data_IF_129404278430
#
_entry.id   IF_129404278430
#
_cell.length_a   1.000
_cell.length_b   1.000
_cell.length_c   1.000
_cell.angle_alpha   90.00
_cell.angle_beta   90.00
_cell.angle_gamma   90.00
#
_symmetry.space_group_name_H-M   'P 1'
#
loop_
_entity.id
_entity.type
_entity.pdbx_description
1 polymer ?
#
# COMPACT_ATOMS: atom_id res chain seq x y z
N UNK A 1 8.42 -19.37 15.21
CA UNK A 1 7.49 -19.62 14.99
C UNK A 1 7.29 -20.85 14.27
N UNK A 2 8.86 -20.89 13.40
CA UNK A 2 8.63 -22.55 12.74
C UNK A 2 8.31 -23.74 13.51
N UNK A 3 8.99 -23.37 14.60
CA UNK A 3 8.74 -25.34 15.73
C UNK A 3 7.31 -25.23 16.32
N UNK A 4 6.07 -24.16 15.63
CA UNK A 4 5.13 -24.44 16.51
C UNK A 4 4.40 -24.71 15.01
N UNK A 5 4.49 -24.97 13.82
CA UNK A 5 3.97 -25.06 12.57
C UNK A 5 3.89 -26.70 12.58
N UNK A 6 5.37 -27.02 12.88
CA UNK A 6 5.74 -28.79 12.89
C UNK A 6 4.89 -28.96 14.35
N UNK A 7 5.01 -28.45 15.20
CA UNK A 7 4.88 -29.37 16.80
C UNK A 7 3.06 -29.46 15.98
N UNK A 8 2.29 -28.83 15.44
CA UNK A 8 0.74 -29.42 15.06
C UNK A 8 0.56 -30.48 14.38
N UNK A 9 1.80 -30.74 13.21
CA UNK A 9 1.99 -32.32 12.66
C UNK A 9 2.57 -32.97 13.38
N UNK A 10 3.50 -33.52 13.91
CA UNK A 10 3.88 -33.83 14.68
C UNK A 10 3.30 -34.68 16.09
N UNK A 11 2.29 -33.75 16.69
CA UNK A 11 1.18 -34.02 17.28
C UNK A 11 -0.02 -34.45 16.83
N UNK A 12 -0.19 -34.69 15.53
CA UNK A 12 -1.08 -35.09 14.03
C UNK A 12 -0.58 -36.78 13.98
N UNK A 13 0.96 -36.87 13.81
CA UNK A 13 1.41 -38.15 13.96
C UNK A 13 1.48 -38.99 14.74
N UNK A 14 2.16 -38.06 15.74
CA UNK A 14 1.60 -38.90 17.08
C UNK A 14 0.67 -39.31 17.58
N UNK A 15 -0.44 -38.88 17.37
CA UNK A 15 -2.08 -39.15 17.99
C UNK A 15 -2.72 -40.33 16.93
N UNK A 16 -2.20 -40.02 16.14
CA UNK A 16 -2.33 -41.26 14.78
C UNK A 16 -1.80 -42.84 15.06
N UNK A 17 -0.69 -42.75 15.70
CA UNK A 17 0.72 -43.62 15.80
C UNK A 17 -0.28 -44.39 17.05
N UNK A 18 -0.78 -43.31 18.25
CA UNK A 18 -1.19 -43.74 19.39
C UNK A 18 -2.55 -44.36 19.45
N UNK A 19 -3.36 -44.45 18.14
CA UNK A 19 -4.77 -44.74 18.01
C UNK A 19 -4.49 -46.31 17.16
N UNK A 20 -3.65 -46.47 16.16
CA UNK A 20 -3.28 -47.16 15.91
C UNK A 20 -2.55 -48.49 16.47
N UNK A 21 -1.74 -48.04 17.15
CA UNK A 21 -1.52 -48.60 18.25
C UNK A 21 -2.56 -49.67 19.49
N UNK A 22 -2.94 -48.54 19.76
CA UNK A 22 -4.15 -49.09 20.58
C UNK A 22 -5.33 -49.92 20.11
N UNK A 23 -6.16 -49.90 18.26
CA UNK A 23 -6.88 -50.68 17.67
C UNK A 23 -5.86 -51.70 17.93
N UNK A 24 -4.73 -52.29 17.31
CA UNK A 24 -3.62 -53.29 17.42
C UNK A 24 -3.83 -53.76 18.63
N UNK A 25 -3.20 -53.06 19.87
CA UNK A 25 -3.69 -53.69 21.52
C UNK A 25 -4.77 -54.62 21.76
N UNK A 26 -5.93 -53.67 21.19
CA UNK A 26 -7.33 -54.45 21.62
C UNK A 26 -7.73 -55.66 20.79
N UNK A 27 -6.91 -55.89 19.61
CA UNK A 27 -7.27 -57.21 18.72
C UNK A 27 -8.07 -56.64 17.58
N UNK A 28 -8.41 -55.62 17.42
CA UNK A 28 -9.39 -55.39 16.39
C UNK A 28 -8.82 -55.30 14.90
N UNK A 29 -8.66 -56.48 14.72
CA UNK A 29 -7.48 -57.23 12.86
C UNK A 29 -8.28 -57.88 12.18
N UNK A 30 -9.78 -58.33 12.68
CA UNK A 30 -10.49 -59.37 11.73
C UNK A 30 -10.95 -58.38 10.82
N UNK A 31 -10.89 -58.52 9.60
CA UNK A 31 -11.83 -57.56 8.26
C UNK A 31 -13.31 -57.32 8.28
N UNK A 32 -13.97 -58.35 8.85
CA UNK A 32 -15.24 -58.28 8.58
C UNK A 32 -15.77 -57.52 9.63
N UNK A 33 -14.85 -56.76 11.16
CA UNK A 33 -15.32 -55.77 11.64
C UNK A 33 -14.95 -54.68 11.26
N UNK A 34 -14.48 -54.64 10.19
CA UNK A 34 -14.31 -52.71 9.34
C UNK A 34 -15.07 -52.62 8.14
N UNK A 35 -15.93 -53.24 7.74
CA UNK A 35 -17.10 -53.09 6.42
C UNK A 35 -17.59 -52.12 6.90
N UNK A 36 -18.92 -51.43 8.02
CA UNK A 36 -20.20 -50.77 8.50
C UNK A 36 -18.75 -49.71 8.80
N UNK A 37 -18.27 -49.71 9.48
CA UNK A 37 -17.23 -48.40 9.93
C UNK A 37 -16.63 -47.78 8.80
N UNK A 38 -15.95 -48.50 7.86
CA UNK A 38 -15.26 -47.33 6.72
C UNK A 38 -16.63 -46.87 6.00
N UNK A 39 -17.73 -47.16 5.95
CA UNK A 39 -18.52 -46.75 5.11
C UNK A 39 -19.43 -45.41 5.99
N UNK A 40 -19.34 -45.31 7.21
CA UNK A 40 -19.54 -44.51 8.17
C UNK A 40 -18.51 -43.12 8.49
N UNK A 41 -17.46 -43.96 8.41
CA UNK A 41 -16.28 -42.64 8.46
C UNK A 41 -15.82 -42.29 7.73
N UNK A 42 -15.65 -42.86 6.22
CA UNK A 42 -15.57 -42.13 4.96
C UNK A 42 -16.93 -40.99 4.82
N UNK A 43 -17.77 -40.91 4.71
CA UNK A 43 -18.94 -40.43 4.95
C UNK A 43 -18.82 -39.15 5.85
N UNK A 44 -18.48 -39.53 7.34
CA UNK A 44 -18.03 -38.25 7.86
C UNK A 44 -16.59 -37.46 7.54
N UNK A 45 -15.75 -38.32 7.44
CA UNK A 45 -14.70 -37.62 6.59
C UNK A 45 -14.65 -36.33 5.76
N UNK A 46 -15.78 -37.16 4.69
CA UNK A 46 -16.00 -36.21 3.30
C UNK A 46 -16.69 -35.22 3.88
N UNK A 47 -18.08 -35.27 4.63
CA UNK A 47 -18.55 -34.13 5.06
C UNK A 47 -17.86 -33.23 5.77
N UNK A 48 -17.36 -34.02 6.83
CA UNK A 48 -16.17 -32.59 7.52
C UNK A 48 -14.98 -32.34 6.85
N UNK A 49 -14.41 -31.93 6.18
CA UNK A 49 -13.60 -31.67 4.68
C UNK A 49 -14.09 -30.72 4.43
N UNK A 50 -15.40 -30.82 3.89
CA UNK A 50 -16.12 -29.95 2.79
C UNK A 50 -16.99 -29.54 3.34
N UNK A 51 -17.40 -29.27 4.32
CA UNK A 51 -17.69 -28.21 5.49
C UNK A 51 -16.52 -27.39 6.18
N UNK A 52 -15.53 -27.73 6.31
CA UNK A 52 -13.87 -26.97 6.74
C UNK A 52 -13.48 -26.35 5.56
N UNK A 53 -13.61 -26.69 4.33
CA UNK A 53 -13.37 -25.97 3.37
C UNK A 53 -14.77 -25.02 2.83
N UNK A 54 -15.30 -25.40 3.07
CA UNK A 54 -16.97 -24.51 2.18
C UNK A 54 -17.11 -23.37 3.30
N UNK A 55 -16.99 -23.28 4.46
CA UNK A 55 -17.52 -22.59 5.77
C UNK A 55 -16.40 -21.31 5.44
N UNK A 56 -15.09 -22.02 6.13
CA UNK A 56 -14.15 -20.78 5.71
C UNK A 56 -13.80 -20.03 4.43
N UNK A 57 -13.86 -20.71 3.23
CA UNK A 57 -13.56 -20.13 2.59
C UNK A 57 -14.70 -19.00 2.05
N UNK A 58 -15.86 -19.31 2.04
CA UNK A 58 -17.20 -18.65 1.80
C UNK A 58 -17.09 -17.44 2.70
N UNK A 59 -16.85 -17.59 4.10
CA UNK A 59 -16.30 -16.31 4.63
C UNK A 59 -15.37 -15.40 4.21
N UNK A 60 -14.11 -16.06 3.97
CA UNK A 60 -13.05 -15.56 3.36
C UNK A 60 -13.40 -14.57 2.01
N UNK A 61 -13.96 -15.30 1.45
CA UNK A 61 -14.67 -14.67 -0.37
C UNK A 61 -15.29 -13.55 0.04
N UNK A 62 -16.48 -13.49 1.04
CA UNK A 62 -16.93 -11.89 1.45
C UNK A 62 -16.47 -11.48 1.94
N UNK A 63 -15.30 -11.33 2.95
CA UNK A 63 -14.41 -10.43 4.15
C UNK A 63 -13.89 -9.96 2.43
N UNK A 64 -13.02 -10.83 1.71
CA UNK A 64 -11.81 -10.29 0.66
C UNK A 64 -12.77 -8.98 -0.11
N UNK A 65 -13.94 -9.39 -0.82
CA UNK A 65 -14.59 -8.62 -1.66
C UNK A 65 -15.21 -7.48 -0.92
N UNK A 66 -15.72 -7.48 0.24
CA UNK A 66 -15.80 -6.57 0.88
C UNK A 66 -15.20 -5.56 1.07
N UNK A 67 -13.62 -6.04 1.34
CA UNK A 67 -12.12 -5.32 2.14
C UNK A 67 -11.46 -4.74 0.93
N UNK A 68 -11.78 -5.38 0.01
CA UNK A 68 -10.33 -5.41 -1.33
C UNK A 68 -11.06 -5.35 -2.40
N UNK A 69 -12.63 -5.46 -2.63
CA UNK A 69 -13.21 -5.42 -3.87
C UNK A 69 -13.15 -6.89 -4.52
N UNK A 70 -13.79 -7.00 -6.03
CA UNK A 70 -14.13 -7.98 -6.55
C UNK A 70 -13.05 -8.55 -7.55
N UNK A 71 -12.45 -7.55 -7.79
CA UNK A 71 -10.93 -7.71 -8.63
C UNK A 71 -9.66 -8.31 -8.30
N UNK A 72 -9.29 -7.82 -6.76
CA UNK A 72 -8.97 -8.60 -6.23
C UNK A 72 -8.85 -10.21 -5.98
N UNK A 73 -10.20 -10.33 -5.09
CA UNK A 73 -10.82 -11.73 -5.38
C UNK A 73 -10.63 -12.54 -5.92
N UNK A 74 -10.85 -12.40 -7.22
CA UNK A 74 -11.14 -12.63 -9.03
C UNK A 74 -9.76 -13.39 -9.24
N UNK A 75 -8.52 -12.60 -9.28
CA UNK A 75 -6.88 -12.90 -9.12
C UNK A 75 -6.93 -13.78 -8.02
N UNK A 76 -7.16 -13.89 -6.78
CA UNK A 76 -6.90 -14.76 -5.62
C UNK A 76 -6.99 -16.23 -6.09
N UNK A 77 -8.66 -15.79 -6.35
CA UNK A 77 -9.89 -17.60 -6.50
C UNK A 77 -8.81 -18.65 -7.47
N UNK A 78 -7.87 -18.05 -8.58
CA UNK A 78 -7.84 -19.03 -9.62
C UNK A 78 -6.62 -19.70 -8.88
N UNK A 79 -5.75 -19.16 -7.67
CA UNK A 79 -4.94 -19.80 -6.98
C UNK A 79 -4.72 -20.27 -5.60
N UNK A 80 -6.07 -20.26 -4.97
CA UNK A 80 -6.60 -20.67 -3.84
C UNK A 80 -6.96 -22.24 -4.45
N UNK A 81 -6.32 -23.50 -4.52
CA UNK A 81 -6.52 -24.87 -5.41
C UNK A 81 -6.40 -25.38 -4.49
N UNK A 82 -5.65 -25.24 -3.08
CA UNK A 82 -5.00 -26.30 -2.66
C UNK A 82 -6.11 -27.15 -1.46
N UNK A 83 -7.35 -26.23 -0.82
CA UNK A 83 -8.30 -26.97 0.11
C UNK A 83 -9.25 -28.10 -1.27
N UNK A 84 -9.57 -27.41 -2.41
CA UNK A 84 -10.36 -28.20 -3.36
C UNK A 84 -9.58 -29.27 -3.63
N UNK A 85 -8.42 -29.31 -3.55
CA UNK A 85 -6.96 -30.24 -4.09
C UNK A 85 -7.27 -31.38 -2.92
N UNK A 86 -7.13 -31.14 -1.83
CA UNK A 86 -6.70 -32.15 -1.05
C UNK A 86 -8.40 -32.56 -0.71
N UNK A 87 -9.40 -32.07 -0.91
CA UNK A 87 -11.17 -32.81 -0.71
C UNK A 87 -10.77 -33.76 -2.04
N UNK A 88 -10.62 -33.43 -3.07
CA UNK A 88 -10.71 -34.58 -4.13
C UNK A 88 -9.47 -35.73 -4.02
N UNK A 89 -8.62 -35.19 -3.81
CA UNK A 89 -7.66 -36.68 -2.40
C UNK A 89 -8.25 -37.28 -1.66
N UNK A 90 -9.11 -36.74 -0.90
CA UNK A 90 -9.52 -37.16 0.20
C UNK A 90 -10.82 -38.16 -0.26
N UNK A 91 -11.45 -37.71 -1.03
CA UNK A 91 -12.77 -38.23 -2.40
C UNK A 91 -12.24 -39.54 -2.81
N UNK A 92 -10.93 -39.61 -3.10
CA UNK A 92 -10.11 -40.77 -4.19
C UNK A 92 -10.06 -41.43 -2.60
N UNK A 93 -9.30 -41.24 -2.33
CA UNK A 93 -8.97 -42.31 -1.15
C UNK A 93 -10.00 -43.03 -0.50
N UNK A 94 -11.32 -41.89 0.10
CA UNK A 94 -12.58 -42.95 0.91
C UNK A 94 -13.23 -43.59 -0.38
N UNK A 95 -13.37 -43.42 -1.53
CA UNK A 95 -13.93 -43.98 -2.82
C UNK A 95 -12.98 -45.31 -2.88
N UNK A 96 -11.78 -45.28 -2.85
CA UNK A 96 -10.67 -47.03 -2.72
C UNK A 96 -11.10 -47.59 -1.40
N UNK A 97 -11.20 -47.35 -0.14
CA UNK A 97 -11.46 -47.69 1.22
C UNK A 97 -13.01 -48.04 0.79
N UNK A 98 -13.87 -47.87 0.58
CA UNK A 98 -15.42 -48.22 1.20
C UNK A 98 -15.18 -49.19 -0.24
N UNK A 99 -14.44 -49.31 -1.85
CA UNK A 99 -14.23 -50.06 -2.01
C UNK A 99 -13.74 -51.73 -1.43
N UNK A 100 -12.94 -51.45 -0.86
CA UNK A 100 -12.01 -52.26 -0.04
C UNK A 100 -13.01 -52.89 0.76
N UNK A 101 -13.71 -52.52 1.29
CA UNK A 101 -14.65 -52.70 2.46
C UNK A 101 -14.68 -54.49 3.06
N UNK A 102 -15.20 -54.92 1.94
CA UNK A 102 -15.60 -56.82 1.71
C UNK A 102 -14.65 -57.32 1.43
N UNK A 103 -13.08 -56.63 1.39
CA UNK A 103 -12.06 -57.61 0.69
C UNK A 103 -11.04 -57.80 2.29
N UNK A 104 -10.19 -58.93 2.20
CA UNK A 104 -9.15 -58.98 3.37
C UNK A 104 -8.35 -57.96 3.93
N UNK A 105 -8.35 -56.71 2.77
CA UNK A 105 -7.57 -55.70 2.61
C UNK A 105 -8.07 -54.77 3.84
N UNK A 106 -9.50 -54.73 4.28
CA UNK A 106 -10.72 -53.90 4.81
C UNK A 106 -10.01 -53.29 5.96
N UNK A 107 -9.27 -53.95 6.79
CA UNK A 107 -8.00 -53.11 8.34
C UNK A 107 -7.23 -51.96 7.47
N UNK A 108 -6.53 -52.36 6.81
CA UNK A 108 -5.06 -51.69 6.13
C UNK A 108 -6.17 -50.29 5.28
N UNK A 109 -7.06 -50.90 4.81
CA UNK A 109 -7.72 -49.45 4.15
C UNK A 109 -8.40 -48.50 4.92
N UNK A 110 -9.55 -49.24 5.96
CA UNK A 110 -9.68 -47.98 7.75
C UNK A 110 -8.06 -47.62 7.74
N UNK A 111 -6.75 -48.16 8.33
CA UNK A 111 -5.95 -47.42 8.66
C UNK A 111 -5.26 -46.50 7.71
N UNK A 112 -4.81 -46.51 6.65
CA UNK A 112 -5.01 -46.05 5.71
C UNK A 112 -5.49 -44.50 5.50
N UNK A 113 -6.66 -44.42 5.75
CA UNK A 113 -7.64 -43.50 5.37
C UNK A 113 -7.67 -43.33 6.49
N UNK A 114 -7.96 -43.16 7.56
CA UNK A 114 -7.70 -42.75 9.30
C UNK A 114 -6.37 -41.62 9.62
N UNK A 115 -5.03 -42.52 8.47
CA UNK A 115 -3.69 -41.62 8.42
C UNK A 115 -4.20 -40.22 7.42
N UNK A 116 -4.33 -40.58 7.02
CA UNK A 116 -4.59 -39.55 5.62
C UNK A 116 -5.87 -38.84 6.16
N UNK A 117 -6.59 -38.82 6.23
CA UNK A 117 -7.51 -37.82 7.19
C UNK A 117 -6.44 -37.24 7.66
N UNK A 118 -6.34 -37.55 9.03
CA UNK A 118 -5.67 -36.97 10.21
C UNK A 118 -4.40 -36.23 9.74
N UNK A 119 -3.48 -36.90 8.75
CA UNK A 119 -2.57 -36.39 8.44
C UNK A 119 -2.75 -34.93 7.46
N UNK A 120 -3.39 -34.64 6.68
CA UNK A 120 -3.35 -33.67 5.95
C UNK A 120 -4.49 -32.44 5.96
N UNK A 121 -5.39 -33.24 7.64
CA UNK A 121 -6.00 -31.72 8.41
C UNK A 121 -5.31 -30.82 8.63
N UNK A 122 -3.66 -30.62 9.73
CA UNK A 122 -2.86 -29.89 9.40
C UNK A 122 -2.44 -29.19 8.33
N UNK A 123 -2.21 -29.86 7.52
CA UNK A 123 -2.02 -28.39 6.11
C UNK A 123 -3.00 -28.12 5.91
N UNK A 124 -4.57 -28.14 5.59
CA UNK A 124 -5.86 -27.33 5.12
C UNK A 124 -5.70 -26.32 6.02
N UNK A 125 -6.08 -26.86 7.59
CA UNK A 125 -6.22 -25.44 8.84
C UNK A 125 -5.26 -24.70 8.28
N UNK A 126 -3.98 -24.69 8.24
CA UNK A 126 -2.93 -24.29 8.61
C UNK A 126 -3.19 -22.99 7.07
N UNK A 127 -2.98 -23.86 6.13
CA UNK A 127 -3.50 -23.03 4.97
C UNK A 127 -4.62 -22.13 5.04
N UNK A 128 -5.83 -22.38 5.59
CA UNK A 128 -7.25 -21.69 5.59
C UNK A 128 -6.81 -20.44 6.42
N UNK A 129 -5.97 -20.33 7.70
CA UNK A 129 -5.61 -19.84 8.61
C UNK A 129 -5.05 -18.60 7.99
N UNK A 130 -3.79 -19.29 7.14
CA UNK A 130 -3.18 -17.89 6.92
C UNK A 130 -4.30 -17.25 5.31
N UNK A 131 -5.09 -18.22 5.05
CA UNK A 131 -6.08 -17.54 3.76
C UNK A 131 -6.84 -16.16 4.42
N UNK A 132 -7.12 -16.58 5.93
CA UNK A 132 -8.45 -15.68 6.49
C UNK A 132 -8.06 -14.74 7.10
N UNK A 133 -6.19 -14.58 7.39
CA UNK A 133 -5.55 -13.94 8.05
C UNK A 133 -4.69 -12.93 7.48
N UNK A 134 -5.11 -12.90 5.85
CA UNK A 134 -3.89 -12.63 5.04
C UNK A 134 -3.73 -10.34 5.21
N UNK A 135 -2.68 -10.17 5.46
CA UNK A 135 -2.35 -9.10 5.74
C UNK A 135 -2.30 -7.88 4.39
N UNK A 136 -3.11 -6.53 4.99
CA UNK A 136 -2.97 -5.74 3.23
C UNK A 136 -1.46 -6.00 2.56
N UNK A 137 -0.79 -6.05 3.44
CA UNK A 137 0.16 -5.89 2.47
C UNK A 137 0.64 -7.35 2.08
N UNK A 138 -0.03 -8.26 2.19
CA UNK A 138 0.09 -9.57 1.55
C UNK A 138 -0.70 -9.75 0.40
N UNK A 139 -1.37 -8.80 0.72
CA UNK A 139 -2.89 -8.65 -0.52
C UNK A 139 -2.12 -7.72 -1.69
N UNK A 140 -1.10 -6.90 -1.65
CA UNK A 140 -0.18 -5.97 -2.68
C UNK A 140 0.89 -6.84 -3.11
N UNK A 141 1.39 -7.82 -2.09
CA UNK A 141 2.68 -8.13 -2.64
C UNK A 141 1.71 -9.81 -3.34
N UNK A 142 1.30 -9.80 -3.09
CA UNK A 142 0.18 -11.15 -4.43
C UNK A 142 0.05 -10.15 -5.76
N UNK A 143 -0.36 -9.13 -5.83
CA UNK A 143 -0.92 -8.47 -6.80
C UNK A 143 0.66 -8.11 -7.89
N UNK A 144 1.63 -7.86 -6.74
CA UNK A 144 2.93 -7.72 -7.52
C UNK A 144 3.48 -8.90 -8.26
N UNK A 145 3.13 -10.09 -7.31
CA UNK A 145 3.53 -11.20 -7.95
C UNK A 145 2.99 -11.64 -9.28
N UNK A 146 1.80 -11.56 -9.28
CA UNK A 146 0.34 -12.53 -9.87
C UNK A 146 -0.64 -11.54 -10.83
N UNK A 147 0.35 -10.44 -10.95
CA UNK A 147 -0.43 -9.56 -12.12
C UNK A 147 0.17 -9.78 -13.75
N UNK A 148 -1.06 -9.61 -14.87
CA UNK A 148 -0.28 -10.32 -15.93
C UNK A 148 0.39 -9.24 -16.84
N UNK A 149 -0.23 -7.57 -16.27
CA UNK A 149 0.86 -6.63 -17.00
C UNK A 149 0.84 -6.04 -15.99
N UNK A 150 1.92 -4.95 -15.77
CA UNK A 150 2.45 -3.86 -15.05
C UNK A 150 1.48 -2.68 -14.91
N UNK A 151 0.49 -2.36 -15.68
CA UNK A 151 -0.79 -1.45 -15.96
C UNK A 151 -1.73 -2.50 -14.84
N UNK A 152 -2.26 -3.09 -15.27
CA UNK A 152 -3.13 -4.21 -14.27
C UNK A 152 -2.35 -4.30 -12.80
N UNK A 153 -1.01 -4.31 -12.47
CA UNK A 153 -0.68 -4.06 -10.98
C UNK A 153 -0.55 -2.75 -10.65
N UNK A 154 -0.78 -1.53 -11.42
CA UNK A 154 -0.85 -0.32 -11.22
C UNK A 154 -2.23 -0.17 -10.90
N UNK A 155 -3.27 -0.15 -11.55
CA UNK A 155 -4.38 0.09 -11.56
C UNK A 155 -5.16 -1.27 -10.49
N UNK A 156 -4.98 -1.30 -10.23
CA UNK A 156 -5.24 -2.73 -9.13
C UNK A 156 -4.90 -2.27 -7.58
N UNK A 157 -3.34 -1.56 -7.66
CA UNK A 157 -2.94 -1.07 -6.19
C UNK A 157 -4.00 0.23 -5.98
N UNK A 158 -3.73 0.77 -7.14
CA UNK A 158 -4.81 2.42 -7.08
C UNK A 158 -5.65 1.95 -6.26
N UNK A 159 -6.52 0.78 -7.19
CA UNK A 159 -7.75 0.64 -6.54
C UNK A 159 -8.03 0.46 -4.85
N UNK A 160 -7.21 -1.03 -4.34
CA UNK A 160 -6.71 -1.16 -3.13
C UNK A 160 -6.39 -0.31 -2.17
N UNK A 161 -5.38 0.78 -2.59
CA UNK A 161 -5.65 1.82 -1.90
C UNK A 161 -6.27 2.80 -1.60
N UNK A 162 -7.48 3.00 -2.16
CA UNK A 162 -8.31 3.51 -2.69
C UNK A 162 -9.22 3.05 -1.39
N UNK A 163 -9.65 2.00 -1.46
CA UNK A 163 -10.39 1.06 -0.81
C UNK A 163 -10.06 1.22 1.02
N UNK A 164 -8.93 0.50 0.85
CA UNK A 164 -8.44 0.77 2.60
C UNK A 164 -8.15 1.89 3.37
N UNK A 165 -7.45 2.89 2.21
CA UNK A 165 -7.73 4.52 2.81
C UNK A 165 -9.00 4.73 3.55
N UNK A 166 -10.35 4.67 2.56
CA UNK A 166 -11.48 4.89 3.52
C UNK A 166 -11.86 3.69 4.31
N UNK A 167 -11.58 3.02 4.60
CA UNK A 167 -11.32 2.60 6.09
C UNK A 167 -11.38 3.23 7.16
N UNK A 168 -12.28 3.04 8.49
CA UNK A 168 -12.55 3.96 9.78
C UNK A 168 -11.16 3.73 10.33
N UNK A 169 -10.19 2.59 10.24
CA UNK A 169 -8.96 2.63 10.93
C UNK A 169 -8.20 1.55 10.19
N UNK A 170 -7.62 2.74 9.41
CA UNK A 170 -6.93 2.14 8.72
C UNK A 170 -5.02 1.48 8.98
N UNK A 171 -4.86 0.29 8.81
CA UNK A 171 -2.97 0.09 9.16
C UNK A 171 -2.37 1.28 8.00
N UNK A 172 -1.46 2.45 8.57
CA UNK A 172 -0.83 3.12 8.30
C UNK A 172 0.36 3.05 7.81
N UNK A 173 0.57 1.49 8.45
CA UNK A 173 2.23 1.45 7.60
C UNK A 173 1.75 0.24 6.79
N UNK A 174 1.18 -0.26 6.57
CA UNK A 174 0.50 -0.88 5.52
C UNK A 174 0.65 -0.03 4.00
N UNK A 175 -0.48 0.85 4.38
CA UNK A 175 -0.61 2.19 3.20
C UNK A 175 0.74 2.66 2.97
N UNK A 176 1.66 3.48 3.50
CA UNK A 176 2.70 4.04 3.41
C UNK A 176 3.61 2.87 2.56
N UNK A 177 3.72 1.15 2.90
CA UNK A 177 4.58 0.79 2.40
C UNK A 177 3.71 0.23 1.11
N UNK A 178 2.72 -0.01 0.65
CA UNK A 178 1.95 -0.20 -0.71
C UNK A 178 2.12 0.99 -1.47
N UNK A 179 1.96 2.38 -0.96
CA UNK A 179 2.06 2.84 -1.54
C UNK A 179 3.82 3.47 -2.27
N UNK A 180 4.59 3.11 -1.35
CA UNK A 180 5.86 3.00 -1.76
C UNK A 180 6.51 2.41 -2.82
N UNK A 181 5.96 0.77 -2.27
CA UNK A 181 5.82 -0.02 -4.22
C UNK A 181 5.24 0.47 -4.81
N UNK A 182 4.06 1.10 -5.11
CA UNK A 182 3.55 1.59 -5.96
C UNK A 182 4.42 2.51 -6.72
N UNK A 183 4.50 3.96 -5.65
CA UNK A 183 5.33 4.63 -6.09
C UNK A 183 6.80 4.11 -7.12
N UNK A 184 7.54 3.31 -6.94
CA UNK A 184 8.96 2.79 -7.05
C UNK A 184 8.36 1.92 -8.23
N UNK A 185 7.22 1.39 -8.26
CA UNK A 185 6.91 0.58 -9.88
C UNK A 185 6.85 1.69 -11.26
N UNK A 186 5.53 2.78 -10.53
CA UNK A 186 5.28 4.10 -11.36
C UNK A 186 6.28 4.57 -12.11
N UNK A 187 6.92 5.24 -11.06
CA UNK A 187 8.25 5.90 -11.78
C UNK A 187 9.62 5.30 -12.61
N UNK A 188 9.50 3.86 -12.51
CA UNK A 188 10.30 3.09 -13.30
C UNK A 188 9.67 2.34 -14.57
N UNK A 189 8.55 2.48 -14.27
CA UNK A 189 7.61 1.39 -16.09
C UNK A 189 6.88 2.09 -16.30
N UNK A 190 5.93 3.46 -15.70
CA UNK A 190 4.87 4.09 -16.39
C UNK A 190 5.49 4.89 -17.63
N UNK A 191 7.28 5.06 -17.99
CA UNK A 191 6.93 6.19 -19.11
C UNK A 191 7.24 5.03 -20.51
N UNK A 192 7.15 3.88 -19.80
CA UNK A 192 6.58 2.65 -21.06
C UNK A 192 5.62 2.38 -21.53
N UNK A 193 4.59 2.46 -20.76
CA UNK A 193 3.11 2.33 -20.78
C UNK A 193 2.19 3.48 -21.53
N UNK A 194 1.73 2.45 -22.42
CA UNK A 194 0.48 3.54 -23.21
C UNK A 194 -0.82 4.24 -22.45
N UNK A 195 -0.57 5.29 -22.48
CA UNK A 195 -2.21 6.57 -22.01
C UNK A 195 -3.32 5.36 -22.06
N UNK A 196 -3.44 4.82 -21.17
CA UNK A 196 -4.71 3.85 -21.21
C UNK A 196 -5.74 4.21 -20.36
N UNK A 197 -6.89 5.04 -20.73
CA UNK A 197 -8.59 5.17 -19.97
C UNK A 197 -8.99 4.49 -18.69
N UNK A 198 -7.85 3.36 -17.93
CA UNK A 198 -8.53 2.80 -17.06
C UNK A 198 -7.36 3.51 -15.96
N UNK A 199 -5.94 3.58 -16.13
CA UNK A 199 -5.06 3.82 -15.06
C UNK A 199 -5.89 5.37 -14.94
N UNK A 200 -5.39 6.33 -15.73
CA UNK A 200 -6.43 7.43 -15.40
C UNK A 200 -7.81 8.07 -14.43
N UNK A 201 -8.43 7.20 -14.48
CA UNK A 201 -9.71 6.55 -13.90
C UNK A 201 -9.70 6.30 -11.91
N UNK A 202 -8.74 5.53 -12.07
CA UNK A 202 -7.96 4.65 -10.80
C UNK A 202 -7.20 5.33 -10.13
N UNK A 203 -6.61 6.40 -10.37
CA UNK A 203 -5.75 7.44 -9.97
C UNK A 203 -6.12 8.41 -9.67
N UNK A 204 -7.22 9.40 -10.60
CA UNK A 204 -8.23 10.42 -10.55
C UNK A 204 -9.11 9.79 -8.72
N UNK A 205 -9.20 8.46 -9.09
CA UNK A 205 -10.60 7.83 -7.86
C UNK A 205 -9.83 7.90 -6.57
N UNK A 206 -8.91 7.67 -6.86
CA UNK A 206 -7.78 7.29 -5.48
C UNK A 206 -7.34 8.88 -4.76
N UNK A 207 -7.40 9.78 -5.90
CA UNK A 207 -7.02 11.37 -5.70
C UNK A 207 -8.48 11.45 -5.13
N UNK A 208 -9.59 11.40 -5.23
CA UNK A 208 -10.83 12.05 -4.83
C UNK A 208 -11.08 11.41 -3.49
N UNK A 209 -10.62 10.13 -3.11
CA UNK A 209 -10.79 9.28 -1.69
C UNK A 209 -9.85 10.10 -0.76
N UNK A 210 -8.58 10.34 -0.68
CA UNK A 210 -7.66 11.09 -0.27
C UNK A 210 -8.30 12.34 0.45
N UNK A 211 -8.77 13.20 -0.60
CA UNK A 211 -9.73 14.38 -0.22
C UNK A 211 -11.04 14.46 0.21
N UNK A 212 -11.61 13.05 0.51
CA UNK A 212 -13.02 13.08 1.13
C UNK A 212 -13.34 11.97 1.87
N UNK A 213 -12.49 10.99 1.39
CA UNK A 213 -13.01 10.02 2.53
C UNK A 213 -11.74 9.15 3.06
N UNK A 214 -10.45 10.12 3.42
CA UNK A 214 -9.08 9.71 4.00
C UNK A 214 -9.69 9.86 5.57
N UNK A 215 -9.22 8.97 6.45
CA UNK A 215 -9.18 9.05 7.75
C UNK A 215 -7.47 9.45 7.92
N UNK A 216 -7.02 8.78 6.76
CA UNK A 216 -5.17 8.80 7.01
C UNK A 216 -4.60 9.73 5.91
N UNK A 217 -3.51 10.46 5.87
CA UNK A 217 -2.81 10.74 5.14
C UNK A 217 -1.30 10.22 4.59
N UNK A 218 -1.14 9.24 3.71
CA UNK A 218 0.00 8.69 3.22
C UNK A 218 0.96 10.00 2.92
N UNK A 219 2.43 8.99 3.27
CA UNK A 219 3.74 9.62 2.95
C UNK A 219 3.76 10.91 2.08
N UNK A 220 4.19 12.36 2.52
CA UNK A 220 4.62 13.22 1.44
C UNK A 220 5.26 12.36 0.53
N UNK A 221 6.33 11.89 0.59
CA UNK A 221 7.40 11.36 -0.22
C UNK A 221 6.78 10.49 -1.10
N UNK A 222 6.29 10.10 -1.19
CA UNK A 222 5.66 8.40 -1.71
C UNK A 222 4.56 9.35 -2.86
N UNK A 223 3.89 10.26 -2.24
CA UNK A 223 2.72 11.03 -3.13
C UNK A 223 3.35 11.86 -4.20
N UNK A 224 4.69 12.31 -3.64
CA UNK A 224 5.66 13.56 -4.17
C UNK A 224 5.73 12.82 -5.59
N UNK A 225 6.33 11.61 -5.79
CA UNK A 225 7.06 10.93 -6.64
C UNK A 225 5.86 10.36 -7.56
N UNK A 226 4.72 9.87 -6.92
CA UNK A 226 3.48 9.38 -7.35
C UNK A 226 3.10 10.05 -8.39
N UNK A 227 2.73 11.60 -7.79
CA UNK A 227 1.99 12.43 -8.61
C UNK A 227 3.02 13.35 -9.80
N UNK A 228 4.31 13.03 -9.51
CA UNK A 228 5.41 13.57 -10.20
C UNK A 228 5.33 12.81 -11.58
N UNK A 229 5.32 11.99 -11.90
CA UNK A 229 5.60 10.47 -12.53
C UNK A 229 4.00 10.49 -13.53
N UNK A 230 3.43 10.79 -12.86
CA UNK A 230 1.80 10.61 -13.87
C UNK A 230 1.50 11.37 -13.93
N UNK A 231 2.03 12.84 -14.05
CA UNK A 231 1.99 14.21 -14.66
C UNK A 231 2.96 13.89 -16.02
N UNK A 232 4.58 13.80 -15.74
CA UNK A 232 5.41 13.77 -16.28
C UNK A 232 4.71 12.69 -17.75
N UNK A 233 3.75 11.54 -17.00
CA UNK A 233 3.20 10.57 -18.26
C UNK A 233 2.01 10.83 -19.00
N UNK A 234 1.66 11.99 -18.54
CA UNK A 234 0.61 13.02 -19.31
C UNK A 234 1.13 13.83 -20.29
N UNK A 235 1.59 14.07 -19.60
CA UNK A 235 2.41 15.22 -20.64
C UNK A 235 3.44 14.58 -22.00
N UNK A 236 4.21 13.17 -21.62
CA UNK A 236 4.83 12.93 -22.76
C UNK A 236 3.80 12.19 -23.50
N UNK A 237 2.58 11.54 -23.14
CA UNK A 237 1.40 11.33 -24.02
C UNK A 237 0.59 12.63 -24.72
N UNK A 238 1.10 13.38 -24.80
CA UNK A 238 0.23 14.96 -25.16
C UNK A 238 -1.61 14.89 -24.66
N UNK A 239 -1.63 14.35 -23.25
CA UNK A 239 -2.94 14.51 -22.98
C UNK A 239 -3.65 15.73 -22.35
N UNK A 240 -3.10 16.71 -22.34
CA UNK A 240 -2.98 18.01 -21.59
C UNK A 240 -4.62 18.34 -21.20
N UNK A 241 -5.60 17.99 -21.74
CA UNK A 241 -6.82 18.17 -21.06
C UNK A 241 -7.28 17.53 -19.40
N UNK A 242 -6.45 15.56 -19.42
CA UNK A 242 -6.37 14.82 -18.98
C UNK A 242 -5.31 15.80 -17.47
N UNK A 243 -4.21 16.47 -17.99
CA UNK A 243 -3.09 16.79 -17.12
C UNK A 243 -3.85 17.74 -16.91
N UNK A 244 -4.55 18.64 -16.86
CA UNK A 244 -5.19 20.19 -16.28
C UNK A 244 -6.11 19.79 -15.45
N UNK A 245 -7.12 18.57 -15.50
CA UNK A 245 -7.80 17.60 -14.47
C UNK A 245 -7.12 17.32 -13.22
N UNK A 246 -6.28 17.00 -12.90
CA UNK A 246 -5.40 16.19 -12.22
C UNK A 246 -3.97 17.31 -11.75
N UNK A 247 -3.89 18.33 -12.60
CA UNK A 247 -3.26 19.68 -11.39
C UNK A 247 -4.72 20.06 -10.39
N UNK A 248 -5.98 20.23 -11.08
CA UNK A 248 -6.61 20.64 -10.41
C UNK A 248 -7.36 19.83 -9.31
N UNK A 249 -6.65 18.30 -9.60
CA UNK A 249 -6.68 17.63 -7.94
C UNK A 249 -5.78 17.49 -6.95
N UNK A 250 -4.00 18.02 -7.70
CA UNK A 250 -3.25 18.01 -6.90
C UNK A 250 -3.54 19.20 -5.98
N UNK A 251 -3.59 20.62 -6.51
CA UNK A 251 -4.59 20.92 -5.53
C UNK A 251 -5.24 20.99 -4.20
N UNK A 252 -6.19 19.77 -4.50
CA UNK A 252 -7.30 19.72 -3.78
C UNK A 252 -6.97 19.09 -2.69
N UNK A 253 -5.62 17.71 -3.02
CA UNK A 253 -5.00 16.98 -2.23
C UNK A 253 -4.01 17.95 -1.47
N UNK A 254 -3.22 18.58 -2.11
CA UNK A 254 -2.86 19.84 -1.17
C UNK A 254 -2.89 20.14 0.35
N UNK A 255 -4.29 20.90 -0.02
CA UNK A 255 -5.26 21.59 0.60
C UNK A 255 -5.15 20.73 1.55
N UNK A 256 -5.55 19.02 1.43
CA UNK A 256 -5.89 18.45 2.96
C UNK A 256 -4.84 18.10 3.43
N UNK A 257 -3.88 18.05 2.79
CA UNK A 257 -2.36 17.67 3.71
C UNK A 257 -1.96 18.74 4.21
N UNK A 258 -1.96 20.04 4.08
CA UNK A 258 -2.09 21.85 4.67
C UNK A 258 -2.57 21.42 6.23
N UNK A 259 -4.21 21.08 5.52
CA UNK A 259 -4.96 20.83 6.92
C UNK A 259 -4.22 19.90 8.10
N UNK A 260 -3.17 18.87 7.62
CA UNK A 260 -2.99 17.83 9.01
C UNK A 260 -1.55 17.76 9.38
N UNK A 261 -1.02 18.56 8.22
CA UNK A 261 0.79 18.18 8.12
C UNK A 261 1.15 19.63 8.33
N UNK A 262 2.37 19.66 7.91
CA UNK A 262 3.23 21.15 8.06
C UNK A 262 3.19 21.62 6.52
N UNK A 263 2.14 22.93 7.05
CA UNK A 263 1.42 23.31 5.58
C UNK A 263 2.97 23.79 3.93
N UNK A 264 4.11 24.43 4.44
CA UNK A 264 5.05 24.53 3.79
C UNK A 264 5.72 23.67 3.05
N UNK A 265 5.48 22.48 3.24
CA UNK A 265 6.30 20.78 2.94
C UNK A 265 5.36 20.27 2.52
N UNK A 266 3.99 20.70 2.50
CA UNK A 266 3.09 19.73 2.25
C UNK A 266 2.59 20.50 0.78
N UNK A 267 2.65 21.95 0.61
CA UNK A 267 2.67 22.39 -0.30
C UNK A 267 3.49 22.43 -1.76
N UNK A 268 4.97 22.16 -1.05
CA UNK A 268 6.31 21.63 -1.62
C UNK A 268 6.06 20.13 -2.50
N UNK A 269 5.63 19.54 -1.86
CA UNK A 269 5.69 18.16 -1.85
C UNK A 269 4.68 17.94 -2.69
N UNK A 270 3.24 18.19 -2.53
CA UNK A 270 1.97 17.59 -3.05
C UNK A 270 1.76 18.46 -4.11
N UNK A 271 2.05 19.44 -4.25
CA UNK A 271 1.75 20.46 -5.28
C UNK A 271 2.59 20.87 -6.26
N UNK A 272 3.50 21.79 -5.57
CA UNK A 272 4.64 23.02 -6.46
C UNK A 272 5.79 21.95 -6.77
N UNK A 273 6.40 21.48 -6.23
CA UNK A 273 7.25 20.71 -6.76
C UNK A 273 6.69 19.82 -7.70
N UNK A 274 5.97 18.60 -7.74
CA UNK A 274 5.26 17.90 -8.53
C UNK A 274 4.71 18.23 -9.61
N UNK A 275 4.12 19.64 -9.80
CA UNK A 275 3.59 20.61 -10.96
C UNK A 275 4.52 21.34 -11.80
N UNK A 276 5.53 22.03 -10.95
CA UNK A 276 6.24 22.92 -11.65
C UNK A 276 7.60 22.87 -11.99
N UNK A 277 7.99 21.36 -11.15
CA UNK A 277 9.22 20.77 -11.33
C UNK A 277 9.09 20.02 -12.68
N UNK A 278 8.27 19.53 -12.63
CA UNK A 278 7.71 18.35 -14.21
C UNK A 278 8.03 19.02 -15.25
N UNK A 279 7.02 20.75 -15.34
CA UNK A 279 7.15 21.33 -16.20
C UNK A 279 8.29 21.98 -16.67
N UNK A 280 9.04 22.72 -15.92
CA UNK A 280 10.62 22.63 -15.97
C UNK A 280 11.46 21.49 -16.52
N UNK A 281 11.21 20.39 -15.92
CA UNK A 281 11.84 19.03 -16.71
C UNK A 281 11.74 18.89 -18.00
N UNK A 282 10.31 19.05 -18.32
CA UNK A 282 10.05 18.19 -19.83
C UNK A 282 9.79 19.89 -20.88
N UNK A 283 10.28 20.85 -20.02
CA UNK A 283 10.56 22.46 -20.52
C UNK A 283 8.69 22.75 -21.88
N UNK A 284 7.32 22.20 -21.01
CA UNK A 284 6.45 22.29 -21.48
C UNK A 284 5.52 23.43 -21.44
N UNK A 285 5.09 24.31 -21.96
CA UNK A 285 4.66 26.04 -21.93
C UNK A 285 3.67 25.97 -21.84
N UNK A 286 2.76 24.43 -22.59
CA UNK A 286 1.43 24.43 -22.98
C UNK A 286 0.53 24.36 -22.03
N UNK A 287 1.07 23.60 -20.92
CA UNK A 287 0.19 24.06 -18.92
C UNK A 287 1.08 25.04 -18.46
N UNK A 288 2.09 25.81 -18.73
CA UNK A 288 2.34 26.65 -17.63
C UNK A 288 1.14 27.79 -17.35
N UNK A 289 0.48 28.60 -18.37
CA UNK A 289 -0.21 29.49 -17.72
C UNK A 289 -1.72 28.25 -16.98
N UNK A 290 -2.06 27.46 -16.89
CA UNK A 290 -3.13 26.81 -16.28
C UNK A 290 -2.66 26.25 -14.86
N UNK A 291 -1.15 26.18 -15.23
CA UNK A 291 -0.59 25.50 -13.44
C UNK A 291 -0.69 27.05 -12.35
N UNK A 292 -0.02 27.82 -13.51
CA UNK A 292 -0.14 29.50 -12.83
C UNK A 292 -1.49 29.62 -12.25
N UNK A 293 -2.28 29.24 -13.01
CA UNK A 293 -3.84 30.03 -12.35
C UNK A 293 -4.30 29.00 -11.40
N UNK A 294 -3.64 27.88 -11.40
CA UNK A 294 -4.32 26.58 -10.00
C UNK A 294 -3.12 27.44 -9.09
N UNK A 295 -2.15 27.53 -8.95
CA UNK A 295 -1.07 28.15 -7.56
C UNK A 295 -1.87 29.86 -7.05
N UNK A 296 -1.89 30.28 -8.00
CA UNK A 296 -2.72 31.61 -7.64
C UNK A 296 -3.94 31.39 -6.99
N UNK A 297 -4.55 30.36 -7.36
CA UNK A 297 -5.86 30.02 -6.76
C UNK A 297 -5.83 29.24 -5.32
N UNK A 298 -4.61 28.43 -5.41
CA UNK A 298 -4.10 27.92 -4.10
C UNK A 298 -3.75 28.41 -2.82
N UNK A 299 -2.62 29.94 -3.72
CA UNK A 299 -2.51 30.95 -2.21
C UNK A 299 -3.10 31.58 -2.35
N UNK A 300 -4.68 31.86 -2.85
CA UNK A 300 -5.11 32.97 -2.11
C UNK A 300 -6.44 31.63 -1.39
N UNK A 301 -6.39 30.36 -0.84
CA UNK A 301 -6.65 29.45 0.14
C UNK A 301 -5.43 29.75 0.98
N UNK A 302 -4.65 29.77 1.01
CA UNK A 302 -3.60 29.55 1.91
C UNK A 302 -3.60 30.90 2.32
N UNK A 303 -3.73 32.16 1.92
CA UNK A 303 -4.03 33.16 2.37
C UNK A 303 -5.53 33.66 3.52
N UNK A 304 -6.31 32.85 2.56
CA UNK A 304 -7.69 33.25 3.85
C UNK A 304 -7.64 31.93 4.96
N UNK A 305 -6.58 30.78 4.75
CA UNK A 305 -6.22 30.16 6.18
C UNK A 305 -5.27 30.61 6.92
N UNK A 306 -4.68 31.56 6.54
CA UNK A 306 -3.65 32.67 7.34
C UNK A 306 -4.64 33.79 7.60
N UNK A 307 -5.36 33.83 7.78
CA UNK A 307 -6.10 35.00 8.04
C UNK A 307 -7.25 34.43 9.22
N UNK A 308 -7.82 33.38 8.79
CA UNK A 308 -8.28 32.45 10.14
C UNK A 308 -7.55 32.32 11.10
N UNK A 309 -6.22 32.42 11.42
CA UNK A 309 -5.28 31.68 11.88
C UNK A 309 -5.28 30.34 11.92
N UNK A 310 -5.48 29.58 11.10
CA UNK A 310 -5.24 28.20 11.23
C UNK A 310 -4.12 27.96 10.51
N UNK A 311 -3.30 28.80 9.70
CA UNK A 311 -1.86 28.47 9.43
C UNK A 311 -1.05 29.72 10.14
N UNK A 312 0.14 29.56 10.60
CA UNK A 312 1.27 30.63 11.09
C UNK A 312 1.55 31.41 9.68
N UNK A 313 1.33 32.88 10.63
CA UNK A 313 2.27 33.82 9.48
C UNK A 313 3.49 33.37 8.84
N UNK A 314 4.60 33.00 9.37
CA UNK A 314 5.90 32.29 8.69
C UNK A 314 5.68 30.97 8.08
N UNK A 315 4.62 30.17 7.83
CA UNK A 315 4.30 28.97 7.35
C UNK A 315 3.66 29.37 6.20
N UNK A 316 2.83 30.74 5.83
CA UNK A 316 2.37 31.65 4.76
C UNK A 316 3.71 31.97 4.20
N UNK A 317 4.47 33.29 4.66
CA UNK A 317 5.61 33.81 4.02
C UNK A 317 6.17 32.35 3.45
N UNK A 318 6.66 31.28 4.13
CA UNK A 318 7.61 30.06 3.49
C UNK A 318 6.59 29.72 2.22
N UNK A 319 5.24 29.45 2.24
CA UNK A 319 4.81 29.44 0.84
C UNK A 319 5.14 29.78 0.07
N UNK A 320 4.85 31.18 -0.02
CA UNK A 320 5.01 32.26 -0.96
C UNK A 320 6.60 32.34 -1.51
N UNK A 321 7.23 31.99 -0.29
CA UNK A 321 9.15 32.30 -0.99
C UNK A 321 8.84 30.51 -1.91
N UNK A 322 8.42 29.63 -1.74
CA UNK A 322 9.19 27.76 -2.04
C UNK A 322 8.10 28.40 -3.48
N UNK A 323 6.77 29.16 -3.99
CA UNK A 323 6.38 29.60 -5.06
C UNK A 323 7.39 30.65 -5.91
N UNK A 324 7.91 31.36 -5.26
CA UNK A 324 8.67 32.31 -5.61
C UNK A 324 10.01 31.90 -6.86
N UNK A 325 10.19 31.26 -5.72
CA UNK A 325 11.68 30.24 -6.08
C UNK A 325 11.41 29.45 -7.28
N UNK A 326 10.34 28.59 -7.26
CA UNK A 326 9.83 27.77 -8.63
C UNK A 326 9.68 28.42 -9.52
N UNK A 327 8.95 29.30 -9.61
CA UNK A 327 8.55 30.24 -10.71
C UNK A 327 9.80 31.01 -11.41
N UNK A 328 10.93 31.31 -10.53
CA UNK A 328 12.23 32.00 -10.85
C UNK A 328 12.72 30.78 -12.00
N UNK A 329 13.05 29.51 -11.17
CA UNK A 329 13.22 28.05 -11.67
C UNK A 329 12.76 27.64 -12.97
N UNK A 330 11.34 27.86 -12.68
CA UNK A 330 10.89 27.80 -14.33
C UNK A 330 10.95 28.70 -15.47
N UNK A 331 10.87 29.55 -15.08
CA UNK A 331 11.53 30.83 -16.11
C UNK A 331 12.80 30.67 -17.01
N UNK A 332 13.87 29.94 -16.48
CA UNK A 332 15.35 29.96 -16.86
C UNK A 332 15.06 28.37 -17.67
N UNK A 333 13.99 27.74 -17.42
CA UNK A 333 13.54 26.65 -18.59
C UNK A 333 12.88 26.92 -19.93
N UNK A 334 11.44 27.98 -19.35
CA UNK A 334 10.67 28.08 -19.99
C UNK A 334 10.37 29.25 -20.28
N UNK A 335 9.25 30.34 -21.46
CA UNK A 335 9.42 31.43 -21.63
C UNK A 335 8.06 31.44 -20.71
N UNK A 336 8.22 32.37 -19.62
CA UNK A 336 6.87 32.74 -18.90
C UNK A 336 6.29 34.46 -19.58
N UNK A 337 5.97 34.62 -20.24
CA UNK A 337 5.47 35.88 -21.46
C UNK A 337 4.18 35.50 -21.43
N UNK A 338 3.59 34.88 -20.56
CA UNK A 338 2.03 35.18 -20.18
C UNK A 338 1.14 36.02 -18.90
N UNK A 339 -0.10 36.56 -19.39
CA UNK A 339 -0.81 37.01 -17.61
C UNK A 339 -0.93 36.22 -17.04
N UNK A 340 -0.98 35.12 -16.89
CA UNK A 340 -0.94 34.21 -15.51
C UNK A 340 -0.12 34.40 -14.54
N UNK A 341 1.58 34.34 -15.05
CA UNK A 341 2.64 34.57 -14.68
C UNK A 341 2.67 35.76 -13.96
N UNK A 342 2.46 37.40 -14.65
CA UNK A 342 2.22 38.59 -14.04
C UNK A 342 1.02 38.18 -12.90
N UNK A 343 0.12 37.95 -13.17
CA UNK A 343 -0.75 37.88 -12.19
C UNK A 343 -0.66 36.83 -10.73
N UNK A 344 0.00 35.86 -10.76
CA UNK A 344 0.75 35.69 -9.87
C UNK A 344 1.57 35.97 -8.96
N UNK A 345 2.68 36.55 -9.79
CA UNK A 345 3.39 37.75 -9.56
C UNK A 345 2.85 38.98 -8.74
N UNK A 346 2.11 39.97 -9.44
CA UNK A 346 0.97 40.28 -8.30
C UNK A 346 0.52 40.01 -7.22
N UNK A 347 -0.14 38.90 -7.13
CA UNK A 347 -0.65 37.74 -6.12
C UNK A 347 0.06 37.33 -4.67
N UNK A 348 1.55 37.38 -5.22
CA UNK A 348 2.63 37.36 -4.15
C UNK A 348 2.99 38.42 -3.12
N UNK A 349 3.10 39.29 -4.58
CA UNK A 349 3.29 40.46 -3.71
C UNK A 349 2.58 41.52 -3.16
N UNK A 350 1.41 41.02 -2.99
CA UNK A 350 0.29 41.26 -2.41
C UNK A 350 -0.04 41.06 -1.30
N UNK A 351 0.78 40.00 -1.35
CA UNK A 351 0.00 38.68 0.10
C UNK A 351 1.59 38.91 1.05
N UNK A 352 2.43 39.15 -0.06
CA UNK A 352 3.99 39.38 0.81
C UNK A 352 3.74 40.94 1.57
N UNK A 353 3.25 41.74 1.12
CA UNK A 353 2.61 43.33 2.32
C UNK A 353 1.70 42.94 2.92
N UNK A 354 0.28 42.18 3.04
CA UNK A 354 -0.22 41.96 3.65
C UNK A 354 -0.41 40.81 5.26
N UNK A 355 0.74 39.85 4.60
CA UNK A 355 1.14 39.40 5.80
C UNK A 355 2.62 39.59 6.37
N UNK A 356 3.21 41.02 5.91
CA UNK A 356 4.25 41.79 6.37
C UNK A 356 5.70 40.54 6.39
N UNK A 357 5.90 39.58 5.29
CA UNK A 357 6.80 39.02 4.81
C UNK A 357 8.17 39.66 4.44
N UNK A 358 9.08 39.41 5.42
CA UNK A 358 10.78 39.59 5.08
C UNK A 358 11.02 39.32 4.09
N UNK A 359 11.23 40.34 2.96
CA UNK A 359 12.26 39.79 1.99
C UNK A 359 13.34 39.11 2.31
N UNK A 360 13.57 37.82 1.40
CA UNK A 360 14.37 37.23 1.53
C UNK A 360 15.82 38.02 1.04
N UNK A 361 16.51 38.61 2.32
CA UNK A 361 18.14 38.64 2.34
C UNK A 361 18.32 37.39 2.29
N UNK A 362 19.06 37.39 1.29
CA UNK A 362 20.29 36.40 0.53
C UNK A 362 20.56 35.81 1.93
N UNK A 363 20.43 34.51 2.36
CA UNK A 363 20.71 34.37 3.74
C UNK A 363 22.21 33.51 3.42
N UNK A 364 23.39 34.76 3.64
CA UNK A 364 24.72 34.42 3.99
C UNK A 364 24.94 32.88 4.19
N UNK A 365 25.74 32.29 3.34
CA UNK A 365 25.86 31.08 3.65
C UNK A 365 26.66 30.95 5.04
N UNK A 366 26.00 30.47 6.32
CA UNK A 366 26.75 30.29 7.13
C UNK A 366 27.58 29.77 7.29
N UNK A 367 29.05 30.16 6.83
CA UNK A 367 30.41 29.46 6.50
C UNK A 367 30.82 28.09 7.77
N UNK A 368 30.77 27.49 7.34
CA UNK A 368 31.28 26.18 8.38
C UNK A 368 32.50 27.13 9.30
N UNK A 369 32.91 28.07 9.01
CA UNK A 369 34.12 28.12 10.08
C UNK A 369 33.49 28.94 11.57
N UNK A 370 32.52 29.60 11.56
CA UNK A 370 31.69 29.88 12.76
C UNK A 370 31.02 28.61 13.86
N UNK A 371 30.65 27.75 13.28
CA UNK A 371 30.58 25.93 13.67
C UNK A 371 31.83 25.70 14.19
N UNK A 372 32.79 25.71 13.52
CA UNK A 372 34.26 24.71 13.72
C UNK A 372 34.61 25.91 14.81
N UNK A 373 34.23 26.68 14.64
CA UNK A 373 35.03 28.15 16.13
C UNK A 373 33.94 27.81 17.31
N UNK A 374 32.91 27.62 17.48
CA UNK A 374 32.39 27.53 18.95
C UNK A 374 32.41 25.98 19.11
N UNK A 375 32.99 25.02 18.52
CA UNK A 375 33.29 24.06 18.79
C UNK A 375 34.32 23.40 19.28
N UNK A 376 35.43 24.51 18.68
CA UNK A 376 36.89 24.50 19.27
C UNK A 376 37.12 24.96 20.44
N UNK A 377 36.53 26.06 20.66
CA UNK A 377 35.94 27.26 21.84
C UNK A 377 35.50 25.99 23.28
N UNK A 378 34.78 25.47 22.85
CA UNK A 378 33.70 24.28 24.03
C UNK A 378 34.86 23.06 24.49
N UNK A 379 35.44 22.52 22.94
CA UNK A 379 36.19 21.50 23.15
C UNK A 379 37.68 21.83 23.99
N UNK A 380 38.03 23.25 24.04
CA UNK A 380 39.53 23.89 24.61
C UNK A 380 38.90 24.11 26.05
N UNK A 381 37.70 24.64 26.68
CA UNK A 381 36.89 24.18 27.94
C UNK A 381 36.78 23.36 28.47
N UNK A 382 36.21 22.33 27.16
CA UNK A 382 36.04 21.00 28.16
C UNK A 382 37.60 20.47 28.91
N UNK A 383 38.95 20.21 28.32
CA UNK A 383 40.03 20.05 28.48
C UNK A 383 40.84 20.89 29.64
N UNK A 384 40.48 22.13 29.24
CA UNK A 384 41.19 22.95 30.83
C UNK A 384 40.19 22.89 31.99
N UNK A 385 38.95 22.45 31.88
CA UNK A 385 38.32 22.00 33.02
C UNK A 385 38.47 20.87 33.53
N UNK A 386 39.08 19.55 32.98
CA UNK A 386 39.48 18.80 33.55
C UNK A 386 40.72 18.66 34.09
N UNK A 387 41.90 19.09 33.54
CA UNK A 387 42.70 19.43 33.86
C UNK A 387 43.26 20.33 35.59
N UNK A 388 42.24 21.57 36.03
CA UNK A 388 41.65 22.21 37.48
C UNK A 388 41.80 20.81 37.99
N UNK A 389 40.61 20.07 38.27
CA UNK A 389 39.92 19.17 38.65
C UNK A 389 40.77 18.06 39.67
N UNK A 390 42.11 17.57 38.76
CA UNK A 390 42.72 16.57 39.15
C UNK A 390 43.90 17.33 40.08
N UNK A 391 43.79 18.03 41.21
CA UNK A 391 44.98 17.93 42.02
C UNK A 391 44.68 17.96 43.71
#
# INVERSE_FOLDING_TARGET
MVLREYAFHLLAAAAVAAVIALLLFIGVAAPELYSDPILYFGSAVLQSYAALVAVPFTIWVIYMQSRYGTIVVRMFLRRVVLPFAIMAAMTVISALTIALAHTPYAAIAYHVEFAASMLLLPVLVTYILRLMTMDPLRVARFIERYSRTREEFIATSLHLLRLYIAESYPDTRAIDAILRRLASAVARDMPRLKPRPVLWLRFKDFLKSLVLEASYLPSRYSMRVLMKSFLTWLLASNRDKVARNFIRYYRMVAMKYIEEQLPSEAARDVLIEPVLGTLRELKDERLVPYALEQLRAFLKRVAHLGEAGEISLREVCRILDLVSLHMERLGEAVKLECPEAAALRRTVANLRKEFRCLPRTAAQPQQPQQVARQRGEEKAEQESGERAGSK
#
